data_IF_576753058267
#
_entry.id   IF_576753058267
#
_cell.length_a   1.000
_cell.length_b   1.000
_cell.length_c   1.000
_cell.angle_alpha   90.00
_cell.angle_beta   90.00
_cell.angle_gamma   90.00
#
_symmetry.space_group_name_H-M   'P 1'
#
loop_
_entity.id
_entity.type
_entity.pdbx_description
1 polymer ?
#
# COMPACT_ATOMS: atom_id res chain seq x y z
N UNK A 1 -2.74 15.78 -7.82
CA UNK A 1 -4.23 15.31 -8.22
C UNK A 1 -5.13 15.89 -8.32
N UNK A 2 -5.95 16.00 -9.01
CA UNK A 2 -7.50 16.51 -8.94
C UNK A 2 -8.61 15.71 -9.19
N UNK A 3 -9.80 15.31 -8.34
CA UNK A 3 -10.90 14.01 -8.48
C UNK A 3 -11.85 15.11 -9.26
N UNK A 4 -12.70 14.47 -10.16
CA UNK A 4 -13.68 15.16 -11.12
C UNK A 4 -14.90 14.20 -10.75
N UNK A 5 -15.98 14.41 -10.74
CA UNK A 5 -16.69 13.34 -11.42
C UNK A 5 -17.72 13.70 -12.59
N UNK A 6 -17.87 12.61 -12.99
CA UNK A 6 -18.58 12.98 -14.70
C UNK A 6 -19.60 11.60 -15.17
N UNK A 7 -20.50 11.58 -15.66
CA UNK A 7 -21.35 10.84 -16.10
C UNK A 7 -21.83 9.90 -14.60
N UNK A 8 -21.61 10.16 -13.48
CA UNK A 8 -21.79 9.10 -12.32
C UNK A 8 -20.54 8.38 -12.13
N UNK A 9 -18.81 8.61 -13.04
CA UNK A 9 -18.05 8.43 -12.60
C UNK A 9 -16.94 8.90 -11.67
N UNK A 10 -16.50 8.52 -10.78
CA UNK A 10 -15.17 9.25 -10.59
C UNK A 10 -13.80 8.97 -11.38
N UNK A 11 -13.17 10.29 -11.56
CA UNK A 11 -12.24 10.33 -12.31
C UNK A 11 -11.29 10.90 -12.01
N UNK A 12 -9.75 10.56 -11.73
CA UNK A 12 -8.81 11.39 -11.04
C UNK A 12 -7.98 11.86 -12.38
N UNK A 13 -7.66 13.19 -12.41
CA UNK A 13 -6.21 13.86 -13.30
C UNK A 13 -5.10 14.01 -12.53
N UNK A 14 -4.23 13.25 -12.52
CA UNK A 14 -2.51 13.41 -12.49
C UNK A 14 -1.90 13.86 -13.12
N UNK A 15 -1.39 15.29 -12.12
CA UNK A 15 -0.26 16.47 -12.99
C UNK A 15 1.03 15.92 -12.51
N UNK A 16 1.89 16.00 -13.45
CA UNK A 16 3.35 16.10 -13.43
C UNK A 16 3.91 17.37 -13.76
N UNK A 17 4.11 18.14 -12.64
CA UNK A 17 4.51 19.69 -12.82
C UNK A 17 5.72 19.82 -12.80
N UNK A 18 6.52 20.62 -13.65
CA UNK A 18 7.96 21.24 -13.61
C UNK A 18 8.05 22.10 -12.59
N UNK A 19 8.60 21.69 -11.21
CA UNK A 19 8.42 22.84 -10.77
C UNK A 19 9.43 24.21 -10.81
N UNK A 20 10.16 23.72 -12.03
CA UNK A 20 11.51 25.40 -12.01
C UNK A 20 10.27 26.82 -12.99
N UNK A 21 9.39 25.92 -14.04
CA UNK A 21 8.56 26.73 -14.53
C UNK A 21 7.08 26.77 -14.36
N UNK A 22 6.69 25.82 -13.56
CA UNK A 22 5.34 25.78 -13.36
C UNK A 22 4.45 24.67 -14.27
N UNK A 23 4.83 24.38 -15.41
CA UNK A 23 4.25 24.12 -16.45
C UNK A 23 3.84 22.73 -15.92
N UNK A 24 2.92 22.18 -16.69
CA UNK A 24 2.36 20.61 -16.57
C UNK A 24 3.12 19.83 -17.84
N UNK A 25 4.06 18.89 -17.65
CA UNK A 25 4.50 18.27 -18.07
C UNK A 25 3.90 16.87 -18.98
N UNK A 26 3.19 16.57 -17.87
CA UNK A 26 2.14 15.22 -18.38
C UNK A 26 0.81 15.05 -17.59
N UNK A 27 -0.28 14.63 -18.16
CA UNK A 27 -1.82 14.40 -17.15
C UNK A 27 -1.88 12.78 -17.87
N UNK A 28 -2.03 12.33 -16.67
CA UNK A 28 -2.65 11.19 -16.52
C UNK A 28 -4.00 11.23 -16.12
N UNK A 29 -5.48 10.53 -16.56
CA UNK A 29 -6.73 10.59 -16.92
C UNK A 29 -7.05 9.17 -16.24
N UNK A 30 -7.78 9.04 -14.88
CA UNK A 30 -7.71 7.40 -14.59
C UNK A 30 -9.11 7.45 -13.72
N UNK A 31 -9.41 6.30 -13.88
CA UNK A 31 -11.00 6.04 -12.92
C UNK A 31 -10.41 6.18 -11.62
N UNK A 32 -11.17 6.34 -10.86
CA UNK A 32 -11.48 5.93 -9.54
C UNK A 32 -10.49 7.42 -8.78
N UNK A 33 -10.11 6.85 -7.44
CA UNK A 33 -9.16 7.38 -6.72
C UNK A 33 -8.31 7.08 -6.18
N UNK A 34 -7.54 7.82 -6.06
CA UNK A 34 -6.17 6.76 -5.64
C UNK A 34 -5.77 7.06 -3.90
N UNK A 35 -6.03 5.62 -3.52
CA UNK A 35 -5.62 5.61 -2.03
C UNK A 35 -4.08 6.28 -1.83
N UNK A 36 -3.17 5.69 -2.92
CA UNK A 36 -1.77 5.88 -2.61
C UNK A 36 -1.08 6.38 -3.78
N UNK A 37 -0.02 7.70 -3.68
CA UNK A 37 0.63 7.95 -4.77
C UNK A 37 1.90 8.54 -4.61
N UNK A 38 2.80 8.33 -4.88
CA UNK A 38 4.33 8.89 -4.84
C UNK A 38 5.05 8.22 -5.41
N UNK A 39 6.63 9.25 -5.12
CA UNK A 39 7.13 8.69 -6.48
C UNK A 39 8.38 7.11 -5.69
N UNK A 40 8.18 6.41 -6.40
CA UNK A 40 9.01 5.23 -6.05
C UNK A 40 10.82 4.97 -6.35
N UNK A 41 10.90 6.09 -7.55
CA UNK A 41 11.97 6.72 -8.08
C UNK A 41 12.31 8.06 -8.55
N UNK A 42 13.79 7.80 -8.96
CA UNK A 42 13.50 9.41 -9.53
C UNK A 42 12.61 9.57 -11.27
N UNK A 43 12.44 8.36 -11.63
CA UNK A 43 11.80 8.43 -12.63
C UNK A 43 10.19 7.40 -12.56
N UNK A 44 9.93 7.30 -12.00
CA UNK A 44 8.50 6.16 -11.59
C UNK A 44 7.92 6.82 -10.47
N UNK A 45 6.19 6.56 -11.06
CA UNK A 45 5.42 7.19 -10.32
C UNK A 45 4.63 5.86 -9.80
N UNK A 46 4.04 5.66 -8.52
CA UNK A 46 3.10 4.47 -8.34
C UNK A 46 1.83 5.73 -8.04
N UNK A 47 0.75 5.19 -8.58
CA UNK A 47 -0.67 5.39 -7.82
C UNK A 47 -1.36 4.10 -7.48
N UNK A 48 -1.95 4.01 -6.22
CA UNK A 48 -2.68 2.85 -5.72
C UNK A 48 -4.03 3.23 -5.63
N UNK A 49 -5.38 3.09 -7.00
CA UNK A 49 -6.43 3.27 -6.92
C UNK A 49 -7.24 2.04 -5.98
N UNK A 50 -8.40 2.43 -6.15
CA UNK A 50 -9.66 1.43 -4.94
C UNK A 50 -9.67 0.42 -5.92
N UNK A 51 -9.35 0.06 -7.23
CA UNK A 51 -9.19 -1.30 -7.64
C UNK A 51 -7.96 -1.36 -8.80
N UNK A 52 -6.86 -0.59 -8.32
CA UNK A 52 -6.11 -1.05 -9.19
C UNK A 52 -4.65 -0.47 -8.51
N UNK A 53 -3.31 -0.94 -8.57
CA UNK A 53 -2.04 -0.13 -8.65
C UNK A 53 -1.44 0.01 -10.02
N UNK A 54 -0.92 0.90 -10.34
CA UNK A 54 -0.31 1.68 -11.73
C UNK A 54 0.78 2.08 -11.54
N UNK A 55 1.64 2.11 -12.24
CA UNK A 55 3.32 2.28 -12.39
C UNK A 55 3.28 3.45 -13.64
N UNK A 56 3.39 4.49 -13.32
CA UNK A 56 3.51 5.41 -14.24
C UNK A 56 5.29 5.97 -14.96
N UNK A 57 5.76 6.28 -15.96
CA UNK A 57 6.80 6.80 -16.02
C UNK A 57 6.59 8.58 -16.01
N UNK A 58 7.63 9.11 -16.12
CA UNK A 58 7.82 10.63 -15.73
C UNK A 58 7.12 11.44 -16.67
N UNK A 59 6.72 10.49 -17.69
CA UNK A 59 5.39 11.27 -19.02
C UNK A 59 4.47 10.90 -18.83
N UNK A 60 3.79 10.24 -18.34
CA UNK A 60 2.60 10.09 -17.59
C UNK A 60 2.50 8.59 -18.66
N UNK A 61 3.18 7.72 -18.74
CA UNK A 61 2.96 6.44 -19.56
C UNK A 61 3.02 5.16 -19.03
N UNK A 62 2.22 4.43 -18.67
CA UNK A 62 1.90 3.38 -18.05
C UNK A 62 2.72 2.40 -18.22
N UNK A 63 3.66 1.68 -17.33
CA UNK A 63 4.65 0.64 -17.41
C UNK A 63 4.18 -0.85 -17.01
N UNK A 64 3.40 -0.65 -15.38
CA UNK A 64 2.73 -2.10 -15.26
C UNK A 64 1.63 -1.26 -14.34
N UNK A 65 0.60 -2.28 -14.56
CA UNK A 65 -0.62 -2.65 -13.54
C UNK A 65 -0.72 -3.53 -13.13
N UNK A 66 -1.60 -3.60 -12.37
CA UNK A 66 -2.05 -4.81 -11.17
C UNK A 66 -3.66 -4.43 -11.07
N UNK A 67 -4.13 -4.91 -11.76
CA UNK A 67 -5.61 -5.45 -11.36
C UNK A 67 -6.28 -5.98 -10.33
N UNK A 68 -6.89 -5.89 -9.13
CA UNK A 68 -7.58 -5.91 -8.35
C UNK A 68 -9.07 -5.91 -8.39
N UNK A 69 -9.77 -5.55 -9.27
CA UNK A 69 -11.04 -4.94 -9.05
C UNK A 69 -12.13 -6.56 -8.74
N UNK A 70 -12.99 -6.16 -8.15
CA UNK A 70 -13.82 -7.29 -7.69
C UNK A 70 -14.05 -7.67 -6.26
N UNK A 71 -13.07 -6.99 -5.31
CA UNK A 71 -12.27 -7.12 -4.32
C UNK A 71 -12.55 -5.48 -3.67
N UNK A 72 -12.67 -5.27 -2.38
CA UNK A 72 -12.08 -3.72 -1.54
C UNK A 72 -10.81 -3.79 -1.41
N UNK A 73 -10.40 -2.63 -1.43
CA UNK A 73 -8.79 -2.05 -0.57
C UNK A 73 -8.90 -1.22 0.86
N UNK A 74 -8.53 -2.41 1.51
CA UNK A 74 -8.67 -2.19 2.79
C UNK A 74 -7.33 -1.11 3.41
N UNK A 75 -6.49 -0.99 2.54
CA UNK A 75 -5.22 -0.95 3.42
C UNK A 75 -4.12 -0.66 2.70
N UNK A 76 -3.20 -0.09 2.29
CA UNK A 76 -1.84 -0.11 1.28
C UNK A 76 -0.45 0.33 2.19
N UNK A 77 0.21 -0.24 1.88
CA UNK A 77 1.67 -0.12 1.94
C UNK A 77 2.95 -0.18 0.85
N UNK A 78 3.53 1.10 1.05
CA UNK A 78 4.50 0.80 0.11
C UNK A 78 5.90 1.33 0.94
N UNK A 79 7.22 0.62 0.83
CA UNK A 79 8.35 0.70 1.45
C UNK A 79 8.92 1.51 0.80
N UNK A 80 10.47 2.15 1.35
CA UNK A 80 11.34 2.93 0.63
C UNK A 80 11.78 2.42 -0.85
N UNK A 81 11.98 1.25 -0.89
CA UNK A 81 12.34 0.70 -2.62
C UNK A 81 11.09 0.72 -3.70
N UNK A 82 9.50 0.95 -3.54
CA UNK A 82 8.81 0.87 -3.97
C UNK A 82 8.44 -0.64 -4.35
N UNK A 83 8.03 -1.28 -2.96
CA UNK A 83 7.66 -2.31 -3.10
C UNK A 83 6.11 -2.02 -1.98
N UNK A 84 5.20 -2.64 -2.50
CA UNK A 84 3.58 -2.56 -2.12
C UNK A 84 3.32 -4.00 -1.54
N UNK A 85 2.54 -3.74 -0.58
CA UNK A 85 1.67 -4.53 0.20
C UNK A 85 0.39 -4.07 0.06
N UNK A 86 -1.01 -4.39 -0.50
CA UNK A 86 -2.17 -4.35 -0.42
C UNK A 86 -2.65 -5.32 0.70
N UNK A 87 -3.80 -4.66 2.07
CA UNK A 87 -4.57 -5.86 2.15
C UNK A 87 -6.23 -5.52 1.50
N UNK A 88 -6.56 -7.05 0.85
CA UNK A 88 -7.92 -6.55 -0.02
C UNK A 88 -8.97 -7.28 1.15
N UNK A 89 -10.20 -7.07 0.75
CA UNK A 89 -11.32 -7.88 1.38
C UNK A 89 -12.16 -8.39 -0.06
N UNK A 90 -12.56 -9.30 0.27
CA UNK A 90 -13.72 -10.06 -0.48
C UNK A 90 -14.63 -10.64 0.28
N UNK A 91 -15.78 -9.76 0.56
CA UNK A 91 -17.31 -10.26 1.77
C UNK A 91 -16.22 -9.62 3.27
N UNK A 92 -16.09 -11.68 3.87
CA UNK A 92 -15.44 -11.45 4.97
C UNK A 92 -14.11 -11.84 4.97
N UNK A 93 -13.56 -12.72 3.95
CA UNK A 93 -12.19 -13.11 3.70
C UNK A 93 -10.91 -11.27 3.91
N UNK A 94 -10.42 -11.45 4.06
CA UNK A 94 -9.30 -10.31 3.98
C UNK A 94 -8.27 -11.42 3.02
N UNK A 95 -7.35 -10.82 2.23
CA UNK A 95 -6.24 -11.23 1.29
C UNK A 95 -5.16 -10.45 1.63
N UNK A 96 -3.85 -10.72 2.31
CA UNK A 96 -2.47 -10.02 1.63
C UNK A 96 -1.96 -10.33 0.06
N UNK A 97 -1.49 -9.61 -0.26
CA UNK A 97 -0.87 -9.02 -1.34
C UNK A 97 0.30 -8.57 -1.55
N UNK A 98 1.38 -9.28 -1.98
CA UNK A 98 2.36 -8.18 -1.86
C UNK A 98 3.42 -8.48 -3.40
N UNK A 99 3.63 -7.16 -3.46
CA UNK A 99 4.11 -6.72 -4.99
C UNK A 99 5.80 -6.02 -4.85
N UNK A 100 6.42 -6.71 -6.15
CA UNK A 100 7.86 -5.47 -6.43
C UNK A 100 7.24 -4.65 -6.55
N UNK A 101 8.50 -3.90 -6.76
CA UNK A 101 8.63 -2.77 -7.67
C UNK A 101 7.94 -2.07 -8.87
N UNK A 102 8.13 -3.82 -9.67
CA UNK A 102 7.47 -3.35 -10.82
C UNK A 102 5.90 -4.38 -10.91
N UNK A 103 5.41 -4.30 -9.36
CA UNK A 103 4.60 -5.03 -9.43
C UNK A 103 4.31 -6.21 -9.64
N UNK A 104 4.68 -7.02 -10.04
CA UNK A 104 4.41 -8.77 -9.66
C UNK A 104 4.50 -8.95 -8.62
N UNK A 105 3.84 -10.35 -8.28
CA UNK A 105 3.15 -10.79 -7.63
C UNK A 105 4.20 -11.55 -6.53
N UNK A 106 4.58 -11.15 -5.47
CA UNK A 106 5.36 -12.01 -4.89
C UNK A 106 4.78 -13.13 -4.13
N UNK A 107 3.58 -12.67 -3.36
CA UNK A 107 2.52 -13.68 -2.25
C UNK A 107 1.26 -12.86 -2.70
N UNK A 108 0.43 -13.90 -2.43
CA UNK A 108 -1.40 -13.42 -2.86
C UNK A 108 -1.96 -14.22 -2.31
N UNK A 109 -2.59 -14.12 -0.68
CA UNK A 109 -3.31 -15.48 -0.17
C UNK A 109 -4.47 -15.09 0.93
N UNK A 110 -4.70 -15.60 1.55
CA UNK A 110 -6.13 -15.21 2.46
C UNK A 110 -5.25 -15.04 3.87
N UNK A 111 -5.46 -13.95 4.54
CA UNK A 111 -4.94 -14.00 5.82
C UNK A 111 -6.07 -13.92 6.79
N UNK A 112 -5.68 -14.03 8.08
CA UNK A 112 -6.94 -13.38 9.40
C UNK A 112 -7.38 -12.12 8.92
N UNK A 113 -8.06 -11.82 9.67
CA UNK A 113 -8.96 -10.42 9.95
C UNK A 113 -8.09 -9.65 10.17
N UNK A 114 -7.33 -8.47 9.04
CA UNK A 114 -6.75 -7.75 9.78
C UNK A 114 -7.10 -6.24 9.22
N UNK A 115 -6.82 -5.24 9.96
CA UNK A 115 -7.04 -3.88 9.57
C UNK A 115 -6.31 -2.88 9.36
N UNK A 116 -5.17 -3.36 9.44
CA UNK A 116 -4.07 -2.20 8.36
C UNK A 116 -2.77 -3.45 8.18
N UNK A 117 -1.97 -3.74 6.79
CA UNK A 117 -1.05 -3.33 6.58
C UNK A 117 0.23 -2.84 6.45
N UNK A 118 1.25 -3.74 6.72
CA UNK A 118 2.38 -2.44 6.68
C UNK A 118 3.40 -3.23 5.95
N UNK A 119 4.51 -2.97 5.00
CA UNK A 119 5.31 -3.50 4.31
C UNK A 119 6.81 -2.82 4.79
N UNK A 120 8.00 -3.66 5.37
CA UNK A 120 9.06 -3.15 5.28
C UNK A 120 10.69 -3.92 4.68
N UNK A 121 11.09 -3.37 3.31
CA UNK A 121 11.72 -4.79 3.21
C UNK A 121 10.93 -6.07 2.64
N UNK A 122 11.87 -7.29 3.28
CA UNK A 122 11.15 -8.64 2.87
C UNK A 122 10.11 -8.71 3.88
N UNK A 123 9.85 -8.15 4.77
CA UNK A 123 8.74 -8.89 5.65
C UNK A 123 7.60 -7.70 5.09
N UNK A 124 6.32 -8.19 5.31
CA UNK A 124 5.12 -7.43 5.69
C UNK A 124 4.38 -7.71 7.46
N UNK A 125 3.43 -6.32 7.69
CA UNK A 125 3.07 -6.76 9.40
C UNK A 125 1.44 -6.69 9.03
N UNK A 126 0.79 -7.57 9.39
CA UNK A 126 -0.73 -7.48 9.83
C UNK A 126 -1.01 -6.59 10.87
N UNK A 127 -1.99 -6.01 11.21
CA UNK A 127 -2.37 -5.43 12.39
C UNK A 127 -3.73 -6.01 12.25
N UNK A 128 -4.24 -6.48 13.36
CA UNK A 128 -5.77 -7.46 13.41
C UNK A 128 -5.94 -6.21 15.10
N UNK A 129 -7.37 -7.10 15.10
CA UNK A 129 -7.83 -5.96 16.82
C UNK A 129 -7.18 -6.18 17.86
N UNK A 130 -6.15 -7.15 18.26
CA UNK A 130 -5.30 -7.55 19.20
C UNK A 130 -4.35 -8.34 19.03
N UNK A 131 -4.01 -8.32 17.58
CA UNK A 131 -2.69 -8.99 17.20
C UNK A 131 -1.67 -8.08 16.50
N UNK A 132 -0.46 -8.26 16.60
CA UNK A 132 -0.02 -8.50 15.10
C UNK A 132 0.92 -9.48 15.01
N UNK A 133 1.19 -9.77 13.05
CA UNK A 133 1.57 -10.75 12.63
C UNK A 133 2.54 -10.53 11.72
N UNK A 134 3.75 -11.19 11.35
CA UNK A 134 4.70 -10.80 10.68
C UNK A 134 4.86 -11.92 9.66
N UNK A 135 4.98 -11.65 8.54
CA UNK A 135 4.96 -12.50 7.45
C UNK A 135 6.25 -12.28 6.76
N UNK A 136 6.92 -13.38 6.10
CA UNK A 136 7.91 -13.05 5.34
C UNK A 136 7.41 -12.92 3.65
N UNK A 137 7.75 -12.54 2.07
CA UNK A 137 7.62 -11.69 1.13
C UNK A 137 6.43 -13.09 0.41
N UNK A 138 6.96 -14.34 1.01
CA UNK A 138 6.59 -15.55 0.12
C UNK A 138 5.07 -15.83 1.19
N UNK A 139 4.88 -14.99 2.30
CA UNK A 139 4.15 -15.72 3.18
C UNK A 139 4.19 -16.26 4.11
N UNK A 140 5.59 -17.18 4.39
CA UNK A 140 5.24 -17.91 5.57
C UNK A 140 6.00 -16.83 6.97
N UNK A 141 5.03 -17.10 8.14
CA UNK A 141 4.71 -16.22 9.14
C UNK A 141 6.07 -16.60 9.94
N UNK A 142 6.35 -15.57 10.14
CA UNK A 142 7.53 -15.33 11.16
C UNK A 142 7.86 -15.12 12.54
N UNK A 143 7.18 -14.09 12.84
CA UNK A 143 6.53 -13.74 14.02
C UNK A 143 5.10 -13.07 14.46
N UNK A 144 4.26 -13.43 15.98
CA UNK A 144 3.07 -13.35 15.67
C UNK A 144 2.81 -12.65 17.40
N UNK A 145 2.90 -11.37 17.82
CA UNK A 145 2.52 -11.27 19.35
C UNK A 145 0.93 -10.61 19.41
N UNK A 146 0.36 -11.31 20.38
CA UNK A 146 -1.09 -10.23 21.17
C UNK A 146 -0.67 -9.10 21.68
N UNK A 147 -1.67 -8.39 21.62
CA UNK A 147 -1.72 -7.19 22.61
C UNK A 147 -2.88 -6.89 23.10
N UNK A 148 -2.75 -6.24 24.11
CA UNK A 148 -3.29 -5.97 25.72
C UNK A 148 -4.41 -5.53 25.20
N UNK A 149 -4.53 -4.62 24.10
CA UNK A 149 -4.84 -3.13 23.49
C UNK A 149 -5.25 -3.54 22.34
N UNK A 150 -6.54 -2.80 21.27
CA UNK A 150 -6.62 -2.57 20.44
C UNK A 150 -5.72 -1.07 19.81
N UNK A 151 -4.69 -1.62 18.64
CA UNK A 151 -4.19 0.00 18.37
C UNK A 151 -4.79 0.38 16.99
N UNK A 152 -4.07 1.57 17.15
CA UNK A 152 -5.33 2.37 15.97
C UNK A 152 -4.30 2.23 14.16
N UNK A 153 -3.10 2.39 14.53
CA UNK A 153 -2.20 2.27 13.96
C UNK A 153 -0.90 1.55 13.98
N UNK A 154 -0.27 1.07 12.48
CA UNK A 154 1.20 0.24 12.71
C UNK A 154 2.30 1.03 11.69
N UNK A 155 3.57 1.47 11.99
CA UNK A 155 4.10 1.53 11.22
C UNK A 155 5.47 0.68 11.32
N UNK A 156 5.82 0.54 10.15
CA UNK A 156 7.33 -0.04 10.37
C UNK A 156 8.55 1.01 9.16
N UNK A 157 9.56 0.36 9.54
CA UNK A 157 10.60 0.56 8.64
C UNK A 157 11.64 -0.56 9.17
N UNK A 158 12.93 -0.27 7.97
CA UNK A 158 13.97 -1.58 8.38
C UNK A 158 14.45 -1.80 9.73
N UNK A 159 13.92 -1.13 10.28
CA UNK A 159 14.88 -1.32 11.91
C UNK A 159 13.74 -1.10 13.25
N UNK A 160 12.58 -0.74 12.77
CA UNK A 160 11.53 -0.40 14.23
C UNK A 160 10.22 -0.36 13.63
N UNK A 161 9.48 -0.83 14.59
CA UNK A 161 8.00 -1.39 14.69
C UNK A 161 7.61 -0.83 15.80
N UNK A 162 6.22 0.32 15.00
CA UNK A 162 5.87 1.48 16.50
C UNK A 162 4.14 0.97 16.53
N UNK A 163 3.85 1.03 17.58
CA UNK A 163 2.31 0.73 17.66
C UNK A 163 1.59 1.94 18.13
N UNK A 164 0.96 2.04 17.70
CA UNK A 164 0.22 3.30 17.96
C UNK A 164 -1.45 3.02 18.85
N UNK A 165 -0.94 3.81 20.18
CA UNK A 165 -2.61 3.43 20.99
C UNK A 165 -3.02 4.39 21.16
N UNK A 166 -4.24 5.24 20.73
CA UNK A 166 -4.80 6.32 21.77
C UNK A 166 -3.75 7.38 21.41
N UNK A 167 -2.95 7.62 22.60
CA UNK A 167 -2.00 8.75 22.89
C UNK A 167 -0.58 8.25 23.37
N UNK A 168 -0.46 6.97 23.26
CA UNK A 168 0.59 5.88 23.35
C UNK A 168 1.36 5.40 22.06
N UNK A 169 2.56 5.74 22.42
CA UNK A 169 3.57 4.70 21.09
C UNK A 169 4.30 3.93 21.34
N UNK A 170 4.35 2.95 21.58
CA UNK A 170 4.95 1.45 21.89
C UNK A 170 5.73 0.99 20.38
N UNK A 171 7.33 0.71 21.06
CA UNK A 171 8.10 0.20 19.85
C UNK A 171 8.23 -1.44 20.48
N UNK A 172 7.65 -2.13 19.60
CA UNK A 172 7.71 -3.96 19.44
C UNK A 172 9.13 -3.78 18.88
N UNK A 173 9.66 -5.40 19.76
CA UNK A 173 10.72 -5.85 18.86
C UNK A 173 10.40 -6.60 17.21
N UNK A 174 10.70 -6.31 16.49
CA UNK A 174 10.37 -6.30 15.38
C UNK A 174 11.69 -8.12 15.08
N UNK A 175 11.54 -9.29 14.36
CA UNK A 175 12.17 -10.24 14.08
C UNK A 175 13.51 -9.77 12.93
N UNK A 176 14.49 -10.13 13.92
CA UNK A 176 15.90 -9.95 13.21
C UNK A 176 15.83 -10.89 11.87
N UNK A 177 16.16 -10.10 11.19
CA UNK A 177 16.59 -9.98 9.47
C UNK A 177 17.27 -11.76 9.17
#
# INVERSE_FOLDING_TARGET
>A
AAVTVSGGQVMTNLYLINLASGDPVSLVNQGGVPQWLGWTSASTILAVYDTRAVLYNAGGGERAVYDFAGTELKDVSVDAAGNVALLLASGQVSQAVTLDKNLNVQFSAAVPAANSIVRAGNLFYLLADNAVECFDVSGTQQWSQNLDTSPQALLANSKDLLLFSGNTVQKLEAPAE
#
